data_IF_366651024044
#
_entry.id   IF_366651024044
#
_cell.length_a   1.000
_cell.length_b   1.000
_cell.length_c   1.000
_cell.angle_alpha   90.00
_cell.angle_beta   90.00
_cell.angle_gamma   90.00
#
_symmetry.space_group_name_H-M   'P 1'
#
loop_
_entity.id
_entity.type
_entity.pdbx_description
1 polymer ?
#
# COMPACT_ATOMS: atom_id res chain seq x y z
N UNK A 1 -10.92 -0.70 3.98
CA UNK A 1 -10.15 -1.53 4.63
C UNK A 1 -10.30 -3.18 5.10
N UNK A 2 -11.17 -2.79 5.80
CA UNK A 2 -11.47 -4.38 5.99
C UNK A 2 -11.75 -5.68 5.17
N UNK A 3 -12.43 -5.25 4.00
CA UNK A 3 -12.37 -5.97 3.45
C UNK A 3 -11.55 -6.38 2.30
N UNK A 4 -10.31 -5.48 2.40
CA UNK A 4 -8.71 -5.92 1.68
C UNK A 4 -8.15 -7.08 2.58
N UNK A 5 -8.04 -6.55 3.60
CA UNK A 5 -7.88 -7.15 5.07
C UNK A 5 -8.59 -8.76 4.92
N UNK A 6 -9.99 -8.78 4.82
CA UNK A 6 -10.13 -10.34 5.19
C UNK A 6 -10.06 -11.00 3.19
N UNK A 7 -9.51 -10.05 2.14
CA UNK A 7 -9.23 -10.33 0.87
C UNK A 7 -7.22 -11.40 1.69
N UNK A 8 -6.72 -10.93 2.39
CA UNK A 8 -5.44 -11.08 3.01
C UNK A 8 -4.39 -10.28 2.25
N UNK A 9 -5.10 -9.19 1.68
CA UNK A 9 -4.37 -8.11 1.82
C UNK A 9 -3.55 -7.11 2.92
N UNK A 10 -2.53 -6.89 2.82
CA UNK A 10 -1.64 -6.19 4.29
C UNK A 10 -2.02 -4.60 3.76
N UNK A 11 -2.92 -4.25 4.96
CA UNK A 11 -3.62 -3.05 4.81
C UNK A 11 -3.53 -2.74 6.29
N UNK A 12 -3.09 -1.64 6.81
CA UNK A 12 -3.23 -0.71 8.32
C UNK A 12 -4.63 -1.59 9.02
N UNK A 13 -4.49 -1.93 10.06
CA UNK A 13 -5.54 -2.27 10.74
C UNK A 13 -6.02 -0.88 11.76
N UNK A 14 -7.66 -0.90 11.58
CA UNK A 14 -7.94 0.29 12.21
C UNK A 14 -8.50 0.20 13.30
N UNK A 15 -8.02 0.41 14.53
CA UNK A 15 -8.09 0.93 15.98
C UNK A 15 -9.35 1.57 16.17
N UNK A 16 -9.66 2.54 15.91
CA UNK A 16 -10.86 3.06 16.13
C UNK A 16 -11.21 4.18 14.79
N UNK A 17 -12.54 4.05 14.55
CA UNK A 17 -13.50 4.84 13.79
C UNK A 17 -14.25 5.91 14.35
N UNK A 18 -14.15 7.12 13.94
CA UNK A 18 -15.48 8.10 14.45
C UNK A 18 -15.42 9.05 13.48
N UNK A 19 -16.43 9.26 13.11
CA UNK A 19 -17.01 10.64 12.40
C UNK A 19 -15.98 11.66 12.05
N UNK A 20 -14.72 12.01 12.99
CA UNK A 20 -13.60 12.81 12.59
C UNK A 20 -12.69 12.57 12.48
N UNK A 21 -12.47 11.36 12.93
CA UNK A 21 -10.91 10.98 13.05
C UNK A 21 -11.24 9.02 12.92
N UNK A 22 -10.14 8.61 12.41
CA UNK A 22 -9.72 7.25 12.93
C UNK A 22 -8.39 7.46 13.21
N UNK A 23 -8.20 6.04 13.84
CA UNK A 23 -6.52 5.85 14.47
C UNK A 23 -6.20 4.26 13.80
N UNK A 24 -5.06 4.41 13.23
CA UNK A 24 -4.66 2.88 12.29
C UNK A 24 -3.35 2.32 12.80
N UNK A 25 -2.82 1.18 12.85
CA UNK A 25 -1.76 0.74 12.71
C UNK A 25 -0.46 1.48 12.10
N UNK A 26 0.44 2.00 12.51
CA UNK A 26 1.91 2.26 11.95
C UNK A 26 2.45 1.85 11.16
N UNK A 27 2.30 1.48 10.04
CA UNK A 27 3.17 0.82 9.05
C UNK A 27 4.58 1.44 8.16
N UNK A 28 4.99 2.12 8.88
CA UNK A 28 6.47 2.35 8.68
C UNK A 28 6.20 3.89 7.88
N UNK A 29 7.11 3.86 6.83
CA UNK A 29 7.54 4.74 5.54
C UNK A 29 6.77 4.41 4.16
N UNK A 30 6.56 5.39 3.33
CA UNK A 30 6.08 5.60 2.11
C UNK A 30 7.33 4.99 1.17
N UNK A 31 7.26 4.21 0.58
CA UNK A 31 8.34 3.69 -0.25
C UNK A 31 8.74 5.15 -1.07
N UNK A 32 8.01 6.03 -1.28
CA UNK A 32 8.79 7.06 -2.04
C UNK A 32 9.46 7.58 -1.18
N UNK A 33 9.04 7.97 0.57
CA UNK A 33 9.74 8.36 1.08
C UNK A 33 11.00 7.74 1.42
N UNK A 34 10.70 6.35 1.48
CA UNK A 34 12.04 6.05 2.15
C UNK A 34 13.16 5.93 0.86
N UNK A 35 13.14 6.00 -0.40
CA UNK A 35 13.36 5.83 -1.66
C UNK A 35 13.95 7.17 -1.38
N UNK A 36 13.82 8.24 -1.31
CA UNK A 36 14.45 9.83 -1.19
C UNK A 36 14.73 10.14 0.14
N UNK A 37 14.73 9.35 1.22
CA UNK A 37 15.54 9.69 1.95
C UNK A 37 17.08 9.06 2.19
N UNK A 38 16.52 7.77 1.47
CA UNK A 38 17.85 6.87 1.61
C UNK A 38 18.13 6.73 -0.28
N UNK A 39 18.33 7.73 -0.81
CA UNK A 39 18.65 7.96 -2.00
C UNK A 39 20.22 8.15 -2.09
N UNK A 40 20.99 8.30 -1.43
CA UNK A 40 22.57 8.03 -1.49
C UNK A 40 23.05 7.13 -0.94
N UNK A 41 22.09 6.59 0.04
CA UNK A 41 22.72 5.05 0.75
C UNK A 41 21.85 3.91 -0.03
N UNK A 42 20.87 4.15 -0.30
CA UNK A 42 21.26 3.08 -1.19
C UNK A 42 21.39 2.52 -2.42
N UNK A 43 22.24 1.07 -2.62
CA UNK A 43 22.73 0.71 -4.16
C UNK A 43 21.77 0.61 -4.85
N UNK A 44 21.27 0.84 -6.26
CA UNK A 44 20.82 0.25 -7.22
C UNK A 44 19.64 -1.10 -7.11
N UNK A 45 20.57 -2.44 -6.80
CA UNK A 45 20.27 -3.28 -6.27
C UNK A 45 19.35 -3.20 -4.72
N UNK A 46 18.91 -2.82 -4.11
CA UNK A 46 18.42 -2.66 -2.65
C UNK A 46 17.04 -1.38 -2.97
N UNK A 47 17.51 -0.52 -3.85
CA UNK A 47 16.48 0.30 -4.38
C UNK A 47 15.31 -0.73 -5.39
N UNK A 48 15.59 -1.42 -5.97
CA UNK A 48 15.06 -2.31 -6.91
C UNK A 48 14.21 -3.36 -6.11
N UNK A 49 15.18 -3.93 -4.97
CA UNK A 49 14.39 -4.81 -4.14
C UNK A 49 12.99 -3.93 -3.50
N UNK A 50 13.07 -3.27 -3.24
CA UNK A 50 11.48 -2.34 -2.79
C UNK A 50 10.85 -2.02 -3.75
N UNK A 51 11.29 -1.91 -4.75
CA UNK A 51 10.09 -1.91 -6.37
C UNK A 51 9.61 -2.84 -6.99
N UNK A 52 10.32 -4.20 -6.68
CA UNK A 52 10.38 -5.28 -6.82
C UNK A 52 9.17 -5.71 -5.98
N UNK A 53 9.38 -5.27 -4.84
CA UNK A 53 8.44 -5.55 -3.71
C UNK A 53 6.58 -5.13 -4.09
N UNK A 54 6.91 -3.97 -4.34
CA UNK A 54 5.59 -3.02 -4.55
C UNK A 54 5.19 -3.74 -5.88
N UNK A 55 5.40 -4.09 -6.64
CA UNK A 55 5.04 -4.93 -7.98
C UNK A 55 4.55 -6.09 -7.68
N UNK A 56 5.16 -7.13 -6.54
CA UNK A 56 4.53 -8.11 -6.29
C UNK A 56 2.99 -8.12 -5.34
N UNK A 57 3.45 -6.95 -4.81
CA UNK A 57 2.47 -6.45 -3.87
C UNK A 57 0.80 -5.85 -4.92
N UNK A 58 1.25 -5.11 -5.55
CA UNK A 58 -0.13 -4.82 -7.19
C UNK A 58 -0.60 -6.42 -7.37
N UNK A 59 0.77 -7.23 -8.20
CA UNK A 59 0.33 -8.33 -8.81
C UNK A 59 -0.70 -9.23 -7.91
N UNK A 60 -0.12 -9.37 -6.71
CA UNK A 60 -1.35 -10.39 -5.46
C UNK A 60 -2.77 -9.44 -5.33
N UNK A 61 -2.71 -8.08 -5.52
CA UNK A 61 -4.08 -7.25 -5.32
C UNK A 61 -4.57 -7.56 -6.35
N UNK A 62 -4.47 -8.26 -7.69
CA UNK A 62 -4.76 -7.99 -9.09
C UNK A 62 -5.66 -9.42 -8.88
N UNK A 63 -4.39 -10.19 -8.81
CA UNK A 63 -4.78 -12.20 -8.37
C UNK A 63 -5.93 -11.85 -7.84
N UNK A 64 -6.03 -11.08 -6.43
CA UNK A 64 -7.15 -11.12 -5.34
C UNK A 64 -8.58 -10.43 -5.44
N UNK A 65 -8.18 -10.72 -7.42
CA UNK A 65 -9.78 -9.40 -7.61
C UNK A 65 -9.91 -8.21 -7.10
N UNK A 66 -8.79 -7.99 -6.51
CA UNK A 66 -9.04 -6.15 -5.95
C UNK A 66 -8.29 -4.96 -6.42
N UNK A 67 -8.91 -3.88 -6.71
CA UNK A 67 -8.24 -3.37 -7.45
C UNK A 67 -7.86 -1.63 -6.34
N UNK A 68 -7.02 -1.00 -6.91
CA UNK A 68 -6.67 0.42 -6.06
C UNK A 68 -6.35 1.42 -6.99
N UNK A 69 -7.04 2.74 -7.11
CA UNK A 69 -6.66 3.58 -8.30
C UNK A 69 -5.10 3.92 -8.26
N UNK A 70 -5.19 4.37 -7.18
CA UNK A 70 -3.74 5.11 -6.39
C UNK A 70 -2.40 4.24 -6.06
N UNK A 71 -2.35 3.17 -6.78
CA UNK A 71 -1.32 2.41 -6.82
C UNK A 71 0.56 2.80 -7.40
N UNK A 72 0.07 4.62 -6.78
CA UNK A 72 1.63 5.16 -6.86
C UNK A 72 2.55 4.86 -5.31
N UNK A 73 3.84 4.58 -5.38
CA UNK A 73 4.71 4.14 -4.63
C UNK A 73 5.02 5.43 -3.51
N UNK A 74 4.10 6.70 -3.05
CA UNK A 74 3.45 7.07 -1.83
C UNK A 74 1.96 6.35 -1.15
N UNK A 75 1.58 5.63 -1.59
CA UNK A 75 0.21 4.22 -1.04
C UNK A 75 0.47 3.36 -0.57
N UNK A 76 1.72 3.13 -1.09
CA UNK A 76 3.01 1.98 -0.73
C UNK A 76 4.10 2.64 0.46
N UNK A 77 3.76 1.24 1.42
CA UNK A 77 4.59 1.54 2.76
C UNK A 77 5.31 0.62 2.93
N UNK A 78 6.52 0.46 3.98
CA UNK A 78 7.28 -0.74 4.13
C UNK A 78 7.47 -0.91 5.42
N UNK A 79 7.21 -1.77 6.33
CA UNK A 79 7.59 -2.04 7.29
C UNK A 79 7.46 -3.75 7.84
N UNK A 80 8.94 -3.62 8.50
CA UNK A 80 9.36 -4.98 8.79
C UNK A 80 9.36 -6.30 8.01
N UNK A 81 9.98 -6.14 6.57
CA UNK A 81 9.48 -6.39 5.60
C UNK A 81 8.56 -6.99 4.79
N UNK A 82 6.95 -6.23 5.62
CA UNK A 82 6.52 -6.20 4.55
C UNK A 82 5.48 -4.98 3.97
N UNK A 83 5.13 -5.65 2.78
CA UNK A 83 4.31 -4.50 2.08
C UNK A 83 3.08 -3.70 2.53
N UNK A 84 2.27 -2.78 2.91
CA UNK A 84 0.91 -2.07 3.18
C UNK A 84 0.39 -0.98 2.18
N UNK A 85 -0.29 -1.16 2.07
CA UNK A 85 -1.01 -0.55 1.20
C UNK A 85 -1.99 0.60 1.97
N UNK A 86 -2.23 1.71 1.76
CA UNK A 86 -2.65 2.64 2.11
C UNK A 86 -3.49 3.76 1.46
N UNK A 87 -4.42 4.43 1.64
CA UNK A 87 -5.00 5.84 1.10
C UNK A 87 -6.05 5.27 0.31
N UNK A 88 -6.88 4.04 0.87
CA UNK A 88 -8.07 3.79 0.39
C UNK A 88 -8.77 4.55 0.11
N UNK A 89 -9.24 5.98 0.06
CA UNK A 89 -10.14 7.00 0.35
C UNK A 89 -10.77 7.06 -1.30
N UNK A 90 -10.24 7.03 -2.23
CA UNK A 90 -10.27 6.84 -3.91
C UNK A 90 -12.06 6.11 -3.84
N UNK A 91 -12.93 7.17 -3.97
CA UNK A 91 -14.02 6.68 -4.18
C UNK A 91 -14.61 6.30 -5.11
N UNK A 92 -14.19 5.27 -5.64
CA UNK A 92 -14.15 4.81 -7.50
C UNK A 92 -15.53 4.96 -7.60
N UNK A 93 -16.28 5.99 -7.73
CA UNK A 93 -18.11 6.03 -8.17
C UNK A 93 -17.91 5.02 -9.39
N UNK A 94 -19.07 4.15 -9.00
CA UNK A 94 -18.93 3.08 -10.21
C UNK A 94 -18.04 2.57 -10.91
N UNK A 95 -16.70 2.66 -11.38
CA UNK A 95 -16.03 2.50 -11.98
C UNK A 95 -15.07 0.95 -12.15
N UNK A 96 -15.99 0.11 -12.18
CA UNK A 96 -15.73 -1.22 -12.68
C UNK A 96 -14.75 -1.48 -14.09
N UNK A 97 -13.61 -0.99 -14.32
CA UNK A 97 -13.00 -2.05 -15.85
C UNK A 97 -12.47 -3.09 -15.09
N UNK A 98 -12.33 -4.49 -16.28
CA UNK A 98 -13.45 -4.86 -17.48
C UNK A 98 -13.73 -5.91 -17.11
N UNK A 99 -14.93 -6.04 -17.27
CA UNK A 99 -15.88 -7.56 -17.82
C UNK A 99 -14.81 -8.49 -19.04
#
# INVERSE_FOLDING_TARGET
>A
MQQLSTAGIAVPEVYVHTNDFFIMQACGLSLNDLLKQQAEVLSVEEKRKYLRAAVEALIDLHQKKQWHGGAQLRNVTWWKGVVYRIDFEENTGNALPLS
#
